data_IF_503042541485
#
_entry.id   IF_503042541485
#
_cell.length_a   1.000
_cell.length_b   1.000
_cell.length_c   1.000
_cell.angle_alpha   90.00
_cell.angle_beta   90.00
_cell.angle_gamma   90.00
#
_symmetry.space_group_name_H-M   'P 1'
#
loop_
_entity.id
_entity.type
_entity.pdbx_description
1 polymer ?
#
# COMPACT_ATOMS: atom_id res chain seq x y z
N UNK A 1 38.58 -14.52 -30.45
CA UNK A 1 38.39 -15.06 -29.13
C UNK A 1 36.90 -15.07 -29.29
N UNK A 2 36.17 -15.98 -28.53
CA UNK A 2 34.95 -15.43 -28.43
C UNK A 2 34.26 -14.51 -27.73
N UNK A 3 33.68 -13.84 -27.10
CA UNK A 3 32.91 -12.42 -26.46
C UNK A 3 32.10 -12.26 -25.92
N UNK A 4 31.64 -12.40 -25.19
CA UNK A 4 30.22 -12.31 -24.64
C UNK A 4 29.28 -11.45 -25.13
N UNK A 5 28.28 -11.95 -24.85
CA UNK A 5 26.79 -10.60 -25.44
C UNK A 5 26.97 -9.04 -25.14
N UNK A 6 27.89 -9.32 -24.01
CA UNK A 6 27.50 -7.58 -23.37
C UNK A 6 26.47 -7.52 -22.80
N UNK A 7 25.32 -8.13 -23.20
CA UNK A 7 24.07 -8.14 -22.21
C UNK A 7 24.19 -8.79 -21.07
N UNK A 8 24.02 -8.16 -20.17
CA UNK A 8 23.39 -8.73 -18.56
C UNK A 8 21.90 -8.65 -17.96
N UNK A 9 21.03 -7.63 -19.20
CA UNK A 9 19.46 -7.71 -18.84
C UNK A 9 18.46 -8.72 -19.07
N UNK A 10 18.61 -10.16 -19.17
CA UNK A 10 17.84 -11.17 -19.01
C UNK A 10 16.56 -11.02 -18.41
N UNK A 11 15.13 -10.46 -19.25
CA UNK A 11 13.66 -10.58 -18.56
C UNK A 11 12.92 -11.49 -19.51
N UNK A 12 12.19 -12.19 -18.82
CA UNK A 12 11.38 -13.56 -19.15
C UNK A 12 9.79 -12.35 -19.40
N UNK A 13 9.46 -12.01 -20.78
CA UNK A 13 7.94 -11.76 -21.29
C UNK A 13 7.08 -12.47 -20.79
N UNK A 14 5.92 -12.32 -20.16
CA UNK A 14 4.52 -13.24 -20.08
C UNK A 14 5.02 -14.12 -20.98
N UNK A 15 4.40 -14.37 -22.20
CA UNK A 15 4.23 -14.91 -23.60
C UNK A 15 5.69 -15.92 -23.22
N UNK A 16 6.71 -15.64 -23.06
CA UNK A 16 7.99 -16.62 -23.30
C UNK A 16 7.70 -17.61 -21.98
N UNK A 17 7.47 -16.69 -20.66
CA UNK A 17 7.13 -17.45 -19.05
C UNK A 17 6.04 -18.54 -19.10
N UNK A 18 4.70 -17.82 -19.98
CA UNK A 18 3.25 -18.99 -20.25
C UNK A 18 4.22 -19.93 -20.88
N UNK A 19 4.59 -20.06 -22.08
CA UNK A 19 5.12 -21.00 -23.17
C UNK A 19 6.22 -22.02 -22.39
N UNK A 20 6.94 -21.59 -21.27
CA UNK A 20 8.28 -22.34 -20.56
C UNK A 20 7.59 -23.22 -19.57
N UNK A 21 6.57 -22.48 -18.66
CA UNK A 21 5.19 -23.26 -18.24
C UNK A 21 4.80 -23.98 -18.56
N UNK A 22 3.88 -23.98 -19.83
CA UNK A 22 3.29 -25.15 -20.46
C UNK A 22 4.35 -26.20 -20.40
N UNK A 23 5.19 -26.20 -21.43
CA UNK A 23 6.43 -26.88 -21.76
C UNK A 23 6.26 -28.48 -20.10
N UNK A 24 6.67 -27.03 -19.35
CA UNK A 24 7.00 -27.86 -17.66
C UNK A 24 6.14 -28.72 -17.66
N UNK A 25 4.86 -28.24 -17.43
CA UNK A 25 3.92 -28.95 -17.18
C UNK A 25 3.04 -29.62 -17.82
N UNK A 26 4.03 -30.00 -19.44
CA UNK A 26 3.94 -31.09 -20.33
C UNK A 26 2.40 -30.74 -21.13
N UNK A 27 2.25 -30.14 -21.04
CA UNK A 27 1.06 -29.20 -22.22
C UNK A 27 2.04 -28.18 -23.21
N UNK A 28 0.95 -27.86 -24.49
CA UNK A 28 1.22 -25.98 -25.51
C UNK A 28 0.28 -25.94 -25.33
N UNK A 29 0.63 -24.34 -25.15
CA UNK A 29 0.25 -23.02 -25.18
C UNK A 29 -0.65 -22.85 -26.68
N UNK A 30 -2.14 -23.37 -26.84
CA UNK A 30 -2.80 -23.32 -27.34
C UNK A 30 -3.49 -21.94 -28.22
N UNK A 31 -4.27 -21.21 -26.81
CA UNK A 31 -5.12 -20.53 -27.04
C UNK A 31 -5.22 -19.52 -26.13
N UNK A 32 -5.55 -18.15 -26.95
CA UNK A 32 -6.09 -17.36 -25.56
C UNK A 32 -6.33 -17.59 -24.38
N UNK A 33 -7.61 -18.78 -24.63
CA UNK A 33 -7.69 -19.29 -22.95
C UNK A 33 -6.69 -19.60 -21.86
N UNK A 34 -6.05 -19.82 -22.98
CA UNK A 34 -4.64 -20.86 -21.94
C UNK A 34 -4.09 -19.51 -21.08
N UNK A 35 -3.61 -18.66 -21.79
CA UNK A 35 -2.81 -17.99 -21.43
C UNK A 35 -3.33 -16.38 -20.30
N UNK A 36 -5.08 -16.66 -20.22
CA UNK A 36 -5.88 -16.22 -19.59
C UNK A 36 -6.01 -16.82 -17.71
N UNK A 37 -5.86 -18.09 -18.21
CA UNK A 37 -5.58 -18.99 -17.45
C UNK A 37 -4.32 -19.11 -16.42
N UNK A 38 -2.98 -18.74 -17.25
CA UNK A 38 -1.68 -18.90 -16.87
C UNK A 38 -1.94 -17.21 -15.99
N UNK A 39 -2.43 -16.42 -16.33
CA UNK A 39 -2.17 -14.91 -15.57
C UNK A 39 -2.87 -14.99 -14.36
N UNK A 40 -4.01 -15.86 -14.36
CA UNK A 40 -5.08 -16.39 -13.26
C UNK A 40 -4.22 -16.55 -12.02
N UNK A 41 -3.33 -17.77 -12.71
CA UNK A 41 -2.31 -18.92 -11.73
C UNK A 41 -1.44 -18.38 -11.12
N UNK A 42 -0.76 -17.20 -11.91
CA UNK A 42 0.54 -16.39 -11.78
C UNK A 42 0.23 -15.42 -10.72
N UNK A 43 -1.22 -14.76 -10.91
CA UNK A 43 -1.63 -13.76 -9.87
C UNK A 43 -1.89 -14.42 -8.52
N UNK A 44 -2.12 -15.07 -8.43
CA UNK A 44 -2.44 -16.39 -7.49
C UNK A 44 -1.54 -16.29 -6.73
N UNK A 45 -0.14 -17.08 -7.58
CA UNK A 45 0.93 -17.19 -6.90
C UNK A 45 1.63 -16.21 -5.68
N UNK A 46 1.67 -14.93 -6.64
CA UNK A 46 2.05 -13.86 -6.16
C UNK A 46 1.44 -13.23 -4.87
N UNK A 47 -0.11 -13.59 -5.08
CA UNK A 47 -0.64 -13.72 -3.67
C UNK A 47 -0.08 -14.56 -2.48
N UNK A 48 -0.12 -15.54 -2.83
CA UNK A 48 0.76 -16.63 -2.58
C UNK A 48 2.00 -15.98 -1.40
N UNK A 49 3.12 -15.63 -2.35
CA UNK A 49 4.35 -14.94 -2.32
C UNK A 49 4.12 -14.23 -1.25
N UNK A 50 3.21 -12.89 -1.18
CA UNK A 50 2.94 -11.98 -0.18
C UNK A 50 2.69 -12.29 0.77
N UNK A 51 2.49 -13.90 1.13
CA UNK A 51 2.04 -14.23 2.75
C UNK A 51 3.18 -15.18 2.92
N UNK A 52 4.15 -15.45 2.32
CA UNK A 52 5.31 -16.33 2.72
C UNK A 52 6.67 -15.39 3.60
N UNK A 53 6.50 -14.04 3.22
CA UNK A 53 6.93 -12.77 4.06
C UNK A 53 7.73 -11.58 3.66
N UNK A 54 8.33 -10.93 3.89
CA UNK A 54 8.81 -9.51 3.57
C UNK A 54 9.77 -9.78 2.27
N UNK A 55 9.38 -9.24 0.91
CA UNK A 55 10.12 -9.35 -0.13
C UNK A 55 10.84 -7.93 -0.26
N UNK A 56 12.17 -7.97 -0.31
CA UNK A 56 12.48 -7.01 -0.15
C UNK A 56 12.51 -5.72 -1.41
N UNK A 57 12.35 -6.59 -2.21
CA UNK A 57 12.01 -5.83 -4.03
C UNK A 57 10.60 -4.99 -3.51
N UNK A 58 9.86 -5.30 -3.03
CA UNK A 58 8.07 -4.72 -2.28
C UNK A 58 8.64 -3.40 -1.20
N UNK A 59 10.01 -3.13 -1.12
CA UNK A 59 9.76 -2.10 -0.43
C UNK A 59 10.07 -1.06 -0.91
N UNK A 60 9.24 0.30 -0.74
CA UNK A 60 9.64 1.92 -1.10
C UNK A 60 9.50 2.49 -0.21
N UNK A 61 10.32 3.79 -0.27
CA UNK A 61 10.47 4.71 0.68
C UNK A 61 8.74 5.39 0.19
N UNK A 62 8.28 6.32 0.98
CA UNK A 62 7.20 7.49 0.90
C UNK A 62 7.70 8.72 1.52
N UNK A 63 6.79 9.96 1.11
CA UNK A 63 7.23 11.15 1.90
C UNK A 63 5.63 11.96 2.16
N UNK A 64 4.92 12.13 3.11
CA UNK A 64 3.77 12.62 3.00
C UNK A 64 3.63 14.25 3.90
N UNK A 65 3.79 15.34 3.00
CA UNK A 65 3.42 16.71 3.76
C UNK A 65 2.38 16.60 5.03
N UNK A 66 2.31 16.53 6.15
CA UNK A 66 1.22 17.24 7.19
C UNK A 66 1.00 18.40 7.26
N UNK A 67 -0.67 18.53 7.06
CA UNK A 67 -1.43 19.64 7.20
C UNK A 67 -1.88 20.03 8.35
N UNK A 68 -1.35 21.71 8.99
CA UNK A 68 -2.33 21.89 10.31
C UNK A 68 -3.93 21.05 10.49
N UNK A 69 -4.10 20.77 11.24
CA UNK A 69 -5.16 20.79 12.04
C UNK A 69 -6.05 19.19 10.63
N UNK A 70 -5.33 18.79 9.80
CA UNK A 70 -5.26 17.13 9.61
C UNK A 70 -4.43 16.20 10.07
N UNK A 71 -5.44 14.76 10.81
CA UNK A 71 -4.68 13.74 11.61
C UNK A 71 -4.48 12.34 10.48
N UNK A 72 -5.53 12.99 9.27
CA UNK A 72 -5.88 11.59 8.90
C UNK A 72 -5.43 11.51 7.36
N UNK A 73 -4.22 10.77 6.43
CA UNK A 73 -3.76 10.58 5.34
C UNK A 73 -3.77 9.44 4.36
N UNK A 74 -3.83 9.48 3.39
CA UNK A 74 -4.07 8.35 2.22
C UNK A 74 -2.26 8.18 2.37
N UNK A 75 -2.56 6.62 2.43
CA UNK A 75 -1.10 5.44 1.80
C UNK A 75 -1.57 5.45 0.28
N UNK A 76 -0.71 4.89 -1.14
CA UNK A 76 -0.87 4.62 -2.14
C UNK A 76 -1.91 3.21 -1.72
N UNK A 77 -2.72 3.19 -2.67
CA UNK A 77 -3.82 1.77 -2.79
C UNK A 77 -2.81 0.99 -2.60
N UNK A 78 -1.56 0.30 -2.77
CA UNK A 78 -1.09 -0.87 -3.22
C UNK A 78 -0.22 -1.26 -1.68
N UNK A 79 -0.88 -0.32 -0.68
CA UNK A 79 0.48 -0.35 0.75
C UNK A 79 -0.12 -1.57 1.00
N UNK A 80 0.74 -2.47 1.87
CA UNK A 80 0.19 -3.95 2.35
C UNK A 80 0.56 -3.38 4.01
N UNK A 81 1.55 -2.59 4.05
CA UNK A 81 1.92 -2.19 5.97
C UNK A 81 3.09 -1.43 5.96
N UNK A 82 3.24 -0.74 6.91
CA UNK A 82 5.06 0.02 7.13
C UNK A 82 5.70 -0.55 7.94
N UNK A 83 6.52 -0.41 7.04
CA UNK A 83 7.76 -1.72 7.96
C UNK A 83 8.57 -0.61 8.76
N UNK A 84 9.02 1.33 8.59
CA UNK A 84 9.82 1.90 9.82
C UNK A 84 8.65 3.33 8.85
N UNK A 85 9.18 4.39 10.17
CA UNK A 85 8.37 5.68 9.66
C UNK A 85 8.94 6.67 10.84
N UNK A 86 8.96 7.77 10.19
CA UNK A 86 9.66 9.03 11.10
C UNK A 86 8.91 10.27 10.80
N UNK A 87 8.89 11.02 11.50
CA UNK A 87 8.59 12.60 11.35
C UNK A 87 9.78 13.69 11.15
N UNK A 88 10.15 14.28 10.19
CA UNK A 88 11.18 15.14 9.44
C UNK A 88 10.32 16.21 9.61
N UNK A 89 11.06 16.81 10.92
CA UNK A 89 10.87 18.76 10.88
C UNK A 89 11.47 19.40 9.91
N UNK A 90 11.12 20.55 9.71
CA UNK A 90 11.69 21.41 8.80
C UNK A 90 12.62 20.98 7.59
N UNK A 91 11.78 20.42 6.46
CA UNK A 91 12.75 19.74 5.90
C UNK A 91 12.93 20.46 4.48
N UNK A 92 14.13 19.84 4.28
CA UNK A 92 14.98 20.90 3.35
C UNK A 92 15.77 22.05 3.83
N UNK A 93 15.53 21.63 5.33
CA UNK A 93 16.90 23.09 5.65
C UNK A 93 18.05 22.26 6.44
N UNK A 94 19.15 22.46 5.54
CA UNK A 94 20.23 21.81 5.75
C UNK A 94 20.97 21.51 6.94
N UNK A 95 20.79 23.02 8.34
CA UNK A 95 21.37 22.32 9.46
C UNK A 95 20.60 21.98 10.15
N UNK A 96 18.53 22.44 9.99
CA UNK A 96 18.09 22.13 10.91
C UNK A 96 16.87 21.09 10.77
N UNK A 97 17.24 20.32 9.79
CA UNK A 97 16.27 19.79 9.43
C UNK A 97 16.46 18.05 10.61
N UNK A 98 15.37 17.59 11.11
CA UNK A 98 15.95 16.28 11.65
C UNK A 98 14.79 15.16 11.93
N UNK A 99 15.44 13.94 11.72
CA UNK A 99 14.43 12.78 11.71
C UNK A 99 14.32 12.52 13.15
N UNK A 100 12.59 12.47 13.53
CA UNK A 100 12.17 11.97 14.97
C UNK A 100 11.19 10.59 14.88
N UNK A 101 11.56 9.79 15.55
CA UNK A 101 11.06 8.61 15.42
C UNK A 101 9.65 8.86 16.42
N UNK A 102 8.45 8.56 15.90
CA UNK A 102 6.92 8.48 16.33
C UNK A 102 6.74 6.62 16.35
N UNK A 103 5.21 6.99 17.49
CA UNK A 103 5.39 4.88 17.87
C UNK A 103 4.24 5.18 17.09
N UNK A 104 4.34 3.36 16.66
CA UNK A 104 2.92 3.54 16.10
C UNK A 104 1.91 2.50 17.28
N UNK A 105 0.75 2.84 17.30
CA UNK A 105 0.13 2.25 18.08
C UNK A 105 -1.01 1.48 17.44
N UNK A 106 -1.72 0.70 18.59
CA UNK A 106 -2.80 -0.14 17.88
C UNK A 106 -4.09 0.84 18.10
N UNK A 107 -5.60 -0.04 17.21
CA UNK A 107 -6.55 0.88 17.40
C UNK A 107 -7.17 1.05 18.50
N UNK A 108 -7.00 0.24 19.53
CA UNK A 108 -7.17 0.23 21.10
C UNK A 108 -6.73 1.38 21.84
N UNK A 109 -5.60 1.48 21.37
CA UNK A 109 -4.64 2.59 22.11
C UNK A 109 -5.26 3.95 21.13
N UNK A 110 -5.31 4.23 20.42
CA UNK A 110 -5.99 5.35 19.81
C UNK A 110 -7.59 5.38 20.30
N UNK A 111 -8.12 4.80 20.34
CA UNK A 111 -9.66 5.01 20.67
C UNK A 111 -9.86 5.48 22.03
N UNK A 112 -8.70 4.89 22.96
CA UNK A 112 -8.47 5.63 24.41
C UNK A 112 -7.64 7.10 24.28
N UNK A 113 -7.95 7.85 23.54
CA UNK A 113 -7.29 8.89 23.23
C UNK A 113 -8.42 9.87 23.47
N UNK A 114 -8.43 10.71 24.50
CA UNK A 114 -9.65 11.43 24.73
C UNK A 114 -10.01 12.48 23.62
N UNK A 115 -9.02 13.15 23.63
CA UNK A 115 -8.98 14.50 22.06
C UNK A 115 -8.04 13.86 21.49
N UNK A 116 -9.01 13.75 20.02
CA UNK A 116 -8.14 12.86 18.94
C UNK A 116 -7.85 14.58 17.82
N UNK A 117 -8.07 15.43 18.17
CA UNK A 117 -8.02 16.51 17.50
C UNK A 117 -6.97 17.99 18.16
N UNK A 118 -6.70 17.54 19.20
CA UNK A 118 -5.43 18.42 20.14
C UNK A 118 -4.34 18.59 19.02
N UNK A 119 -3.75 19.59 18.76
CA UNK A 119 -2.81 20.07 17.70
C UNK A 119 -1.17 20.25 19.04
N UNK A 120 -0.63 19.38 18.25
CA UNK A 120 0.78 19.58 18.50
C UNK A 120 1.89 19.38 17.48
N UNK A 121 3.21 18.91 17.88
CA UNK A 121 3.88 18.03 16.86
C UNK A 121 3.32 16.37 16.76
N UNK A 122 3.51 15.51 15.66
CA UNK A 122 3.05 14.09 16.06
C UNK A 122 4.10 13.57 16.32
N UNK A 123 3.41 12.59 17.55
CA UNK A 123 4.65 11.40 18.30
C UNK A 123 4.00 9.84 18.05
N UNK A 124 2.54 9.79 17.77
CA UNK A 124 1.82 8.29 17.63
C UNK A 124 1.80 8.57 16.49
N UNK A 125 1.61 7.17 15.29
CA UNK A 125 0.89 7.35 14.17
C UNK A 125 -0.11 6.02 14.57
N UNK A 126 -1.05 5.55 13.76
CA UNK A 126 -2.10 4.56 13.89
C UNK A 126 -2.16 4.43 12.23
N UNK A 127 -2.07 3.20 12.03
CA UNK A 127 -1.87 2.66 10.04
C UNK A 127 -3.42 1.42 10.21
N UNK A 128 -3.57 2.73 9.23
CA UNK A 128 -5.64 2.01 8.55
C UNK A 128 -4.98 0.75 7.64
N UNK A 129 -5.17 -0.38 7.49
CA UNK A 129 -4.72 -1.40 6.70
C UNK A 129 -6.40 -1.84 5.69
N UNK A 130 -7.11 -0.38 5.05
CA UNK A 130 -8.17 -0.96 4.83
C UNK A 130 -8.03 -1.81 3.18
N UNK A 131 -8.97 -2.18 2.34
CA UNK A 131 -8.38 -3.15 0.85
C UNK A 131 -9.13 -2.44 0.27
N UNK A 132 -9.28 -0.98 0.33
CA UNK A 132 -9.69 -0.12 -0.87
C UNK A 132 -10.80 0.24 -1.23
N UNK A 133 -12.61 -0.74 -0.46
CA UNK A 133 -13.90 -0.79 -0.54
C UNK A 133 -14.19 -0.16 -0.36
N UNK A 134 -15.45 0.69 -1.06
CA UNK A 134 -16.30 1.83 -0.63
C UNK A 134 -17.74 0.87 -0.12
N UNK A 135 -17.88 1.45 1.08
CA UNK A 135 -19.06 0.71 1.60
C UNK A 135 -20.23 1.86 1.31
N UNK A 136 -21.38 1.33 0.61
CA UNK A 136 -22.57 2.45 0.73
C UNK A 136 -22.71 2.98 1.83
N UNK A 137 -23.45 4.33 1.72
CA UNK A 137 -23.83 4.89 2.84
C UNK A 137 -25.22 5.90 2.32
N UNK A 138 -26.01 6.02 3.39
CA UNK A 138 -27.19 6.35 2.77
C UNK A 138 -27.47 8.08 2.57
N UNK A 139 -26.06 8.51 2.38
CA UNK A 139 -25.71 9.83 1.98
C UNK A 139 -25.39 10.41 0.39
N UNK A 140 -25.80 11.85 0.39
CA UNK A 140 -26.06 11.82 -0.50
C UNK A 140 -25.47 13.78 -0.65
N UNK A 141 -24.77 14.77 -1.28
CA UNK A 141 -24.56 15.94 -1.12
C UNK A 141 -25.51 16.80 -1.20
N UNK A 142 -25.70 17.82 -0.34
CA UNK A 142 -27.39 18.76 0.00
C UNK A 142 -26.49 19.50 -1.27
N UNK A 143 -25.54 20.06 -1.48
CA UNK A 143 -25.83 21.52 -2.25
C UNK A 143 -24.30 21.07 -3.59
N UNK A 144 -24.65 21.70 -4.67
CA UNK A 144 -23.36 21.67 -5.62
C UNK A 144 -21.77 21.89 -4.66
N UNK A 145 -20.95 21.41 -5.70
CA UNK A 145 -19.40 21.62 -4.86
C UNK A 145 -18.92 21.83 -5.83
N UNK A 146 -17.80 22.57 -5.45
CA UNK A 146 -16.29 22.94 -6.84
C UNK A 146 -15.28 22.14 -6.32
N UNK A 147 -14.13 21.84 -7.79
CA UNK A 147 -12.91 21.33 -7.12
C UNK A 147 -12.09 21.66 -6.29
N UNK A 148 -12.20 22.82 -5.41
CA UNK A 148 -11.97 23.81 -4.66
C UNK A 148 -12.84 23.90 -3.09
N UNK A 149 -13.37 23.32 -2.85
CA UNK A 149 -14.00 23.27 -1.62
C UNK A 149 -13.56 22.50 -0.50
N UNK A 150 -13.65 23.11 0.76
CA UNK A 150 -12.74 22.45 1.53
C UNK A 150 -13.97 22.19 2.99
N UNK A 151 -15.32 22.37 2.46
CA UNK A 151 -16.27 21.89 3.57
C UNK A 151 -17.08 21.34 2.44
N UNK A 152 -17.93 20.21 2.84
CA UNK A 152 -19.00 19.47 2.01
C UNK A 152 -19.50 19.14 3.34
N UNK A 153 -21.50 19.95 2.43
CA UNK A 153 -22.61 19.46 3.20
C UNK A 153 -23.30 17.96 2.89
N UNK A 154 -23.54 17.08 3.33
CA UNK A 154 -24.16 15.91 3.33
C UNK A 154 -25.51 15.81 4.14
N UNK A 155 -26.69 15.34 3.61
CA UNK A 155 -28.03 15.14 4.16
C UNK A 155 -28.09 13.96 5.29
N UNK A 156 -26.86 12.88 5.45
CA UNK A 156 -26.67 11.77 6.17
C UNK A 156 -25.29 11.48 6.40
N UNK A 157 -24.40 11.92 7.79
CA UNK A 157 -23.33 11.93 7.95
C UNK A 157 -23.47 10.28 9.08
N UNK A 158 -24.46 9.59 9.50
CA UNK A 158 -24.42 8.72 10.25
C UNK A 158 -23.40 7.26 9.54
N UNK A 159 -22.43 7.04 10.17
CA UNK A 159 -22.26 5.73 9.65
C UNK A 159 -20.67 6.13 9.43
N UNK A 160 -20.28 7.60 9.02
CA UNK A 160 -19.50 7.79 8.65
C UNK A 160 -18.17 7.85 10.22
N UNK A 161 -16.83 7.64 10.05
CA UNK A 161 -16.11 7.58 10.92
C UNK A 161 -15.67 9.31 11.40
N UNK A 162 -15.12 9.64 12.48
CA UNK A 162 -15.17 11.23 12.50
C UNK A 162 -14.05 12.08 11.62
N UNK A 163 -12.83 10.93 10.90
CA UNK A 163 -12.12 11.75 10.51
C UNK A 163 -12.40 10.72 9.23
N UNK A 164 -11.63 10.68 8.00
CA UNK A 164 -11.56 9.40 7.19
C UNK A 164 -11.54 10.22 5.51
N UNK A 165 -11.99 9.34 5.03
CA UNK A 165 -12.26 9.45 3.31
C UNK A 165 -13.69 8.96 3.12
N UNK A 166 -14.04 9.67 2.09
CA UNK A 166 -15.40 9.61 0.88
C UNK A 166 -14.99 9.48 -0.20
N UNK A 167 -15.85 8.93 -0.65
CA UNK A 167 -15.75 8.71 -2.77
C UNK A 167 -17.11 9.55 -3.14
N UNK A 168 -16.88 10.38 -4.17
CA UNK A 168 -18.37 11.34 -4.96
C UNK A 168 -17.34 10.81 -6.20
N UNK A 169 -18.51 9.94 -7.50
CA UNK A 169 -18.46 9.55 -8.41
C UNK A 169 -16.96 8.61 -8.23
N UNK A 170 -15.72 9.44 -9.16
CA UNK A 170 -14.73 8.64 -9.24
C UNK A 170 -13.74 9.73 -8.27
N UNK A 171 -13.83 10.47 -7.46
CA UNK A 171 -12.91 11.34 -6.50
C UNK A 171 -12.97 10.90 -5.06
N UNK A 172 -12.17 10.83 -5.04
CA UNK A 172 -11.75 10.42 -2.98
C UNK A 172 -11.24 12.34 -2.74
N UNK A 173 -11.89 11.89 -1.49
CA UNK A 173 -11.73 13.27 -0.75
C UNK A 173 -11.43 12.77 1.08
N UNK A 174 -10.47 13.17 1.17
CA UNK A 174 -10.13 13.55 2.75
C UNK A 174 -10.91 14.37 3.44
N UNK A 175 -11.57 14.51 4.58
CA UNK A 175 -11.89 15.14 5.72
C UNK A 175 -11.25 14.73 7.01
N UNK A 176 -11.27 16.15 7.26
CA UNK A 176 -10.59 16.29 8.99
C UNK A 176 -11.49 15.60 10.29
N UNK A 177 -12.72 15.93 10.35
CA UNK A 177 -13.62 16.03 11.08
C UNK A 177 -15.53 16.14 10.68
N UNK A 178 -16.51 16.03 11.46
CA UNK A 178 -17.42 15.82 11.28
C UNK A 178 -18.03 17.18 12.21
N UNK A 179 -19.06 17.90 12.03
CA UNK A 179 -20.11 18.57 12.31
C UNK A 179 -21.26 18.13 12.14
N UNK A 180 -22.13 16.99 13.00
CA UNK A 180 -23.50 16.46 12.95
C UNK A 180 -24.47 18.03 13.95
N UNK A 181 -25.18 18.22 12.68
CA UNK A 181 -26.50 18.38 13.39
C UNK A 181 -27.38 17.84 14.19
N UNK A 182 -27.49 18.93 14.92
CA UNK A 182 -28.08 18.28 16.29
C UNK A 182 -29.13 17.82 16.44
N UNK A 183 -30.50 17.72 15.40
CA UNK A 183 -31.95 17.32 15.58
C UNK A 183 -31.84 16.47 14.31
N UNK A 184 -30.71 16.17 13.51
CA UNK A 184 -30.81 16.04 11.71
C UNK A 184 -29.61 14.80 11.62
N UNK A 185 -29.44 13.62 10.98
CA UNK A 185 -28.64 12.98 10.61
C UNK A 185 -27.21 13.58 9.33
N UNK A 186 -28.04 14.90 9.27
CA UNK A 186 -27.34 15.89 8.07
C UNK A 186 -26.56 16.19 8.99
N UNK A 187 -25.20 16.64 8.30
CA UNK A 187 -23.85 17.53 9.04
C UNK A 187 -22.76 17.92 7.87
N UNK A 188 -21.74 18.00 8.27
CA UNK A 188 -21.02 19.14 7.57
C UNK A 188 -19.30 18.15 7.34
N UNK A 189 -18.72 17.72 6.45
CA UNK A 189 -17.23 17.93 6.67
C UNK A 189 -16.50 19.01 6.60
N UNK A 190 -15.55 18.99 7.32
CA UNK A 190 -14.56 20.10 7.08
C UNK A 190 -13.18 19.58 6.87
N UNK A 191 -12.62 20.77 6.63
CA UNK A 191 -10.79 20.52 5.90
C UNK A 191 -10.94 18.94 5.42
N UNK A 192 -11.40 19.57 3.68
CA UNK A 192 -11.48 18.62 3.44
C UNK A 192 -10.50 18.97 2.04
N UNK A 193 -9.40 18.09 1.49
CA UNK A 193 -8.40 17.85 0.78
C UNK A 193 -9.04 16.74 -0.36
N UNK A 194 -9.23 17.60 -1.34
CA UNK A 194 -9.36 17.03 -2.83
C UNK A 194 -9.04 16.57 -3.45
N UNK A 195 -9.11 15.28 -4.06
CA UNK A 195 -7.99 14.45 -5.20
C UNK A 195 -7.40 13.67 -4.37
N UNK A 196 -8.32 12.74 -3.42
CA UNK A 196 -7.05 11.68 -3.19
C UNK A 196 -6.35 10.65 -3.23
N UNK A 197 -5.48 10.11 -3.48
CA UNK A 197 -4.77 8.73 -3.92
C UNK A 197 -5.18 8.73 -5.70
N UNK A 198 -4.05 10.07 -6.56
CA UNK A 198 -4.21 9.81 -7.74
C UNK A 198 -5.64 10.45 -8.15
N UNK A 199 -6.97 10.58 -7.39
CA UNK A 199 -7.72 10.60 -8.06
C UNK A 199 -8.27 12.31 -8.55
N UNK A 200 -8.82 12.83 -9.76
CA UNK A 200 -9.04 14.35 -10.05
C UNK A 200 -10.08 15.48 -9.38
N UNK A 201 -9.75 16.70 -8.78
CA UNK A 201 -10.26 16.73 -8.03
C UNK A 201 -11.69 17.68 -8.83
N UNK A 202 -12.60 17.36 -8.84
CA UNK A 202 -13.61 17.93 -9.98
C UNK A 202 -15.00 18.45 -8.93
N UNK A 203 -15.74 19.07 -9.69
CA UNK A 203 -17.09 19.99 -9.30
C UNK A 203 -17.57 18.74 -9.24
N UNK A 204 -18.40 18.11 -8.14
CA UNK A 204 -20.22 17.21 -8.01
C UNK A 204 -21.28 18.31 -7.47
N UNK A 205 -22.23 17.66 -8.75
CA UNK A 205 -23.49 17.96 -8.35
C UNK A 205 -24.17 17.75 -6.87
N UNK A 206 -25.07 18.93 -6.45
CA UNK A 206 -26.17 18.00 -5.93
C UNK A 206 -26.91 16.90 -5.90
N UNK A 207 -27.22 16.11 -4.92
CA UNK A 207 -27.91 15.00 -4.83
C UNK A 207 -26.75 13.36 -5.05
N UNK A 208 -25.49 14.31 -5.69
CA UNK A 208 -24.56 13.20 -6.24
C UNK A 208 -24.28 12.15 -5.01
N UNK A 209 -24.01 10.89 -5.14
CA UNK A 209 -24.14 9.53 -4.14
C UNK A 209 -22.52 9.78 -3.51
N UNK A 210 -22.63 9.41 -2.13
CA UNK A 210 -21.65 9.45 -1.48
C UNK A 210 -20.99 7.97 -0.98
N UNK A 211 -20.24 7.83 -0.70
CA UNK A 211 -19.35 6.39 -0.42
C UNK A 211 -18.44 6.83 0.77
N UNK A 212 -19.02 5.81 1.50
CA UNK A 212 -17.15 6.08 2.66
C UNK A 212 -16.00 4.97 2.39
N UNK A 213 -15.42 5.69 2.01
CA UNK A 213 -13.91 5.38 1.32
C UNK A 213 -13.01 4.27 2.18
N UNK A 214 -12.91 3.19 2.04
CA UNK A 214 -11.94 2.54 2.70
C UNK A 214 -10.39 2.44 2.19
N UNK A 215 -9.40 3.72 1.91
CA UNK A 215 -8.56 3.31 1.45
C UNK A 215 -7.95 3.25 2.67
N UNK A 216 -6.28 2.72 2.38
CA UNK A 216 -5.09 2.54 3.08
C UNK A 216 -4.87 3.56 3.79
N UNK A 217 -4.79 3.89 5.00
CA UNK A 217 -4.03 5.63 5.64
C UNK A 217 -3.29 5.45 7.45
N UNK A 218 -2.97 6.53 7.32
CA UNK A 218 -2.43 6.71 8.80
C UNK A 218 -3.13 7.95 9.35
N UNK A 219 -2.73 7.55 11.00
CA UNK A 219 -4.05 8.60 11.34
C UNK A 219 -2.45 8.66 12.36
N UNK A 220 -2.24 10.17 12.44
CA UNK A 220 -1.28 10.80 13.33
C UNK A 220 -2.02 11.87 15.00
N UNK A 221 -1.15 11.60 16.10
CA UNK A 221 -1.73 12.25 17.30
C UNK A 221 -0.18 12.50 17.91
N UNK A 222 -0.31 13.81 18.45
CA UNK A 222 -1.78 14.51 18.46
C UNK A 222 -1.48 15.28 16.58
N UNK A 223 -2.78 15.93 16.28
CA UNK A 223 -3.04 16.79 14.73
C UNK A 223 -1.71 17.81 14.76
N UNK A 224 -1.17 17.73 13.25
CA UNK A 224 -0.39 18.47 13.48
C UNK A 224 -0.30 20.12 13.69
N UNK A 225 0.15 20.71 14.34
CA UNK A 225 0.32 22.09 14.40
C UNK A 225 0.89 22.89 13.60
N UNK A 226 0.59 24.22 13.48
CA UNK A 226 1.28 25.36 12.79
C UNK A 226 2.73 25.63 12.68
N UNK A 227 2.96 25.30 13.54
CA UNK A 227 4.69 25.86 14.30
C UNK A 227 5.74 25.54 13.65
N UNK A 228 5.60 24.18 12.59
CA UNK A 228 6.70 24.35 11.27
C UNK A 228 6.38 23.16 10.59
N UNK A 229 7.39 22.81 9.60
CA UNK A 229 6.73 21.89 8.58
C UNK A 229 6.61 20.53 9.31
N UNK A 230 6.01 19.74 8.65
CA UNK A 230 6.27 18.34 9.44
C UNK A 230 5.87 17.49 7.77
N UNK A 231 6.94 16.53 7.73
CA UNK A 231 6.70 15.50 6.74
C UNK A 231 6.80 14.45 7.12
N UNK A 232 6.33 13.41 7.37
CA UNK A 232 6.09 11.75 7.54
C UNK A 232 6.63 11.75 6.31
N UNK A 233 7.61 10.95 6.88
CA UNK A 233 8.51 9.41 6.10
C UNK A 233 8.43 8.32 6.84
N UNK A 234 8.05 7.71 5.33
CA UNK A 234 8.10 6.03 5.68
C UNK A 234 8.71 5.06 4.73
N UNK A 235 9.10 3.93 4.82
CA UNK A 235 8.89 2.61 4.55
C UNK A 235 7.75 1.60 4.27
N UNK A 236 6.98 1.81 2.67
CA UNK A 236 6.07 0.46 2.82
C UNK A 236 6.49 -0.73 2.04
N UNK A 237 5.65 -1.52 2.49
CA UNK A 237 5.81 -2.83 1.68
C UNK A 237 4.24 -2.85 0.72
N UNK A 238 4.61 -2.51 -0.60
CA UNK A 238 3.14 -2.64 -1.50
C UNK A 238 2.94 -4.11 -2.14
N UNK A 239 2.27 -4.41 -2.59
CA UNK A 239 1.72 -5.74 -3.22
C UNK A 239 2.72 -5.58 -4.52
N UNK A 240 3.01 -6.98 -4.99
CA UNK A 240 3.62 -7.12 -6.32
C UNK A 240 2.45 -6.55 -6.94
N UNK A 241 2.98 -5.82 -8.53
CA UNK A 241 2.12 -5.80 -9.65
C UNK A 241 1.62 -7.59 -10.32
N UNK A 242 0.48 -7.06 -10.79
CA UNK A 242 -0.12 -7.96 -11.62
C UNK A 242 0.38 -8.54 -12.81
N UNK A 243 0.37 -10.05 -13.13
CA UNK A 243 0.72 -10.00 -14.35
C UNK A 243 0.63 -9.40 -15.89
N UNK A 244 -0.25 -8.29 -15.68
CA UNK A 244 -0.06 -7.40 -16.99
C UNK A 244 -0.17 -8.13 -18.20
N UNK A 245 0.03 -7.88 -18.79
CA UNK A 245 -0.32 -8.25 -20.81
C UNK A 245 0.91 -9.04 -21.22
N UNK A 246 0.65 -9.69 -22.31
CA UNK A 246 1.84 -10.75 -22.85
C UNK A 246 3.29 -9.97 -23.10
N UNK A 247 3.29 -8.48 -23.47
CA UNK A 247 4.74 -7.73 -23.53
C UNK A 247 5.03 -7.96 -22.01
N UNK A 248 4.68 -7.50 -20.86
CA UNK A 248 5.14 -7.15 -19.84
C UNK A 248 5.83 -8.06 -18.92
N UNK A 249 6.91 -7.72 -18.28
CA UNK A 249 8.03 -8.09 -17.89
C UNK A 249 7.18 -8.29 -16.05
N UNK A 250 7.54 -9.22 -15.83
CA UNK A 250 7.07 -9.41 -13.99
C UNK A 250 7.63 -8.61 -13.12
N UNK A 251 6.82 -7.98 -11.84
CA UNK A 251 7.42 -7.07 -11.07
C UNK A 251 7.94 -8.27 -10.08
N UNK A 252 9.36 -8.75 -10.41
CA UNK A 252 10.49 -9.77 -9.84
C UNK A 252 11.94 -9.59 -10.25
N UNK A 253 12.61 -9.52 -9.00
CA UNK A 253 13.84 -9.25 -9.02
C UNK A 253 15.06 -10.50 -9.71
N UNK A 254 15.62 -10.51 -10.88
CA UNK A 254 16.35 -11.49 -11.87
C UNK A 254 16.20 -13.02 -10.72
N UNK A 255 16.84 -12.84 -9.62
CA UNK A 255 16.75 -14.04 -8.90
C UNK A 255 15.48 -14.94 -8.53
N UNK A 256 14.74 -14.22 -8.88
CA UNK A 256 13.32 -14.92 -8.56
C UNK A 256 12.47 -15.84 -9.93
N UNK A 257 13.30 -15.72 -11.00
CA UNK A 257 12.83 -15.91 -12.49
C UNK A 257 12.77 -17.34 -12.33
N UNK A 258 13.83 -18.42 -12.32
CA UNK A 258 13.54 -19.33 -11.87
C UNK A 258 12.25 -20.12 -10.89
N UNK A 259 12.16 -19.81 -10.42
CA UNK A 259 10.84 -19.82 -9.07
C UNK A 259 9.70 -19.50 -9.80
N UNK A 260 9.99 -18.43 -10.78
CA UNK A 260 8.50 -17.71 -11.30
C UNK A 260 7.93 -18.86 -12.49
N UNK A 261 8.88 -19.83 -13.17
CA UNK A 261 8.82 -20.23 -14.26
C UNK A 261 8.59 -21.69 -13.51
N UNK A 262 8.94 -22.08 -12.14
CA UNK A 262 8.96 -23.41 -11.66
C UNK A 262 7.65 -23.24 -11.02
N UNK A 263 7.17 -22.16 -10.68
CA UNK A 263 5.93 -21.73 -9.73
C UNK A 263 4.68 -22.27 -10.71
N UNK A 264 5.13 -21.56 -11.83
CA UNK A 264 3.78 -21.14 -12.60
C UNK A 264 3.49 -22.73 -13.42
N UNK A 265 4.43 -23.37 -13.80
CA UNK A 265 4.65 -24.64 -14.22
C UNK A 265 3.74 -25.72 -13.19
N UNK A 266 3.92 -25.69 -12.32
CA UNK A 266 3.52 -26.27 -11.36
C UNK A 266 1.90 -25.96 -10.94
N UNK A 267 1.76 -25.03 -10.95
CA UNK A 267 0.03 -24.50 -10.78
C UNK A 267 -0.73 -24.53 -11.82
N UNK A 268 0.58 -24.96 -13.30
CA UNK A 268 -0.46 -25.26 -14.90
C UNK A 268 -1.15 -26.68 -14.26
N UNK A 269 0.07 -27.39 -13.80
CA UNK A 269 -0.20 -28.75 -14.26
C UNK A 269 -0.98 -29.43 -13.49
N UNK A 270 -2.10 -28.63 -12.30
CA UNK A 270 -2.91 -28.84 -11.47
C UNK A 270 -4.07 -28.62 -12.22
N UNK A 271 -4.17 -28.22 -13.88
CA UNK A 271 -5.01 -27.54 -14.88
C UNK A 271 -5.11 -28.42 -16.26
N UNK A 272 -3.76 -29.06 -16.40
CA UNK A 272 -3.70 -29.71 -17.86
C UNK A 272 -4.10 -31.22 -17.46
N UNK A 273 -4.41 -31.83 -18.51
CA UNK A 273 -4.78 -33.26 -19.07
C UNK A 273 -3.21 -33.91 -18.97
N UNK A 274 -2.75 -35.12 -18.05
CA UNK A 274 -2.00 -35.42 -17.58
C UNK A 274 -0.68 -34.97 -17.25
N UNK A 275 -0.98 -33.79 -16.26
CA UNK A 275 0.07 -33.40 -15.61
C UNK A 275 0.32 -33.79 -14.28
N UNK A 276 -0.71 -34.39 -13.53
CA UNK A 276 -0.80 -35.02 -12.52
C UNK A 276 0.49 -35.51 -11.96
N UNK A 277 1.02 -36.88 -13.14
CA UNK A 277 2.62 -37.43 -12.77
C UNK A 277 3.68 -36.25 -12.46
N UNK A 278 3.74 -35.07 -12.98
CA UNK A 278 4.46 -34.31 -12.52
C UNK A 278 4.70 -33.14 -11.35
N UNK A 279 3.72 -33.48 -10.76
CA UNK A 279 3.38 -32.58 -9.67
C UNK A 279 4.03 -32.51 -8.49
N UNK A 280 4.23 -34.05 -8.35
CA UNK A 280 5.52 -33.72 -7.38
C UNK A 280 6.64 -33.14 -7.64
N UNK A 281 7.28 -33.48 -8.74
CA UNK A 281 8.73 -33.10 -9.31
C UNK A 281 8.42 -31.49 -9.24
N UNK A 282 7.50 -31.28 -9.73
CA UNK A 282 7.01 -29.84 -10.19
C UNK A 282 7.10 -28.64 -9.00
N UNK A 283 6.44 -29.48 -8.19
CA UNK A 283 6.31 -28.83 -6.57
C UNK A 283 7.71 -29.14 -5.78
N UNK A 284 8.38 -29.68 -6.07
CA UNK A 284 9.62 -29.92 -5.13
C UNK A 284 11.03 -29.06 -5.75
N UNK A 285 11.02 -28.66 -7.14
CA UNK A 285 11.70 -27.83 -8.23
C UNK A 285 10.93 -26.30 -8.02
N UNK A 286 9.97 -25.93 -7.31
CA UNK A 286 9.18 -24.63 -7.41
C UNK A 286 9.55 -24.41 -5.91
N UNK A 287 9.68 -25.35 -4.95
CA UNK A 287 9.80 -25.25 -3.39
C UNK A 287 11.47 -24.45 -3.00
N UNK A 288 12.60 -25.57 -3.90
CA UNK A 288 13.96 -25.61 -4.06
C UNK A 288 14.11 -24.14 -4.85
N UNK A 289 13.76 -23.79 -5.53
CA UNK A 289 13.55 -22.44 -6.18
C UNK A 289 13.12 -21.08 -5.40
N UNK A 290 12.54 -21.12 -4.53
CA UNK A 290 12.02 -20.36 -3.64
C UNK A 290 12.74 -20.22 -2.40
N UNK A 291 13.39 -21.52 -1.83
CA UNK A 291 14.07 -21.13 -0.65
C UNK A 291 15.34 -20.62 -1.36
N UNK A 292 15.60 -21.18 -2.44
CA UNK A 292 17.37 -20.25 -2.82
C UNK A 292 16.94 -18.71 -2.74
N UNK A 293 16.08 -18.28 -4.02
CA UNK A 293 15.42 -16.79 -3.87
C UNK A 293 15.29 -16.14 -2.70
N UNK A 294 14.55 -16.89 -1.80
CA UNK A 294 14.58 -15.90 -0.71
C UNK A 294 15.71 -15.91 0.05
N UNK A 295 16.68 -16.80 0.18
CA UNK A 295 17.68 -16.47 0.84
C UNK A 295 18.23 -15.93 0.44
N UNK A 296 18.34 -15.68 -0.76
CA UNK A 296 19.16 -14.61 -1.13
C UNK A 296 18.66 -13.11 -0.81
N UNK A 297 17.55 -13.01 -0.75
CA UNK A 297 16.38 -11.61 -0.54
C UNK A 297 16.38 -10.93 0.96
N UNK A 298 17.50 -10.91 1.25
CA UNK A 298 17.43 -10.61 3.18
C UNK A 298 18.26 -9.09 2.95
N UNK A 299 18.24 -8.56 3.82
CA UNK A 299 19.07 -7.50 4.01
C UNK A 299 20.22 -7.89 4.83
N UNK A 300 21.59 -7.50 3.93
CA UNK A 300 22.95 -7.90 4.01
C UNK A 300 23.59 -6.71 5.26
N UNK A 301 23.05 -5.80 5.84
CA UNK A 301 23.70 -5.16 6.78
C UNK A 301 24.05 -6.23 7.91
N UNK A 302 24.90 -5.59 8.62
CA UNK A 302 25.48 -6.18 9.64
C UNK A 302 24.89 -5.26 10.99
N UNK A 303 24.32 -5.98 11.84
CA UNK A 303 23.45 -5.79 12.83
C UNK A 303 24.80 -5.24 13.84
N UNK A 304 24.76 -3.92 14.25
CA UNK A 304 25.49 -3.49 15.02
C UNK A 304 24.59 -3.50 16.57
N UNK A 305 24.92 -3.92 17.56
CA UNK A 305 24.39 -3.00 19.07
C UNK A 305 25.31 -2.82 19.11
N UNK A 306 24.86 -1.36 19.83
CA UNK A 306 25.44 -0.32 20.44
C UNK A 306 24.97 0.22 21.71
N UNK A 307 25.23 -0.44 22.54
CA UNK A 307 24.85 -0.52 23.85
C UNK A 307 24.42 1.18 24.10
N UNK A 308 23.37 1.55 24.04
CA UNK A 308 23.24 2.70 24.86
C UNK A 308 23.83 3.06 26.44
N UNK A 309 24.91 3.67 26.24
CA UNK A 309 25.33 4.07 27.61
C UNK A 309 24.77 5.52 27.72
N UNK A 310 23.53 5.04 29.02
CA UNK A 310 22.98 6.46 29.75
C UNK A 310 23.95 7.09 30.31
N UNK A 311 24.86 8.00 29.95
CA UNK A 311 25.70 9.30 31.30
C UNK A 311 24.45 9.37 31.86
N UNK A 312 24.75 8.72 33.17
CA UNK A 312 23.61 8.91 34.69
C UNK A 312 24.93 10.13 35.23
N UNK A 313 24.73 11.56 34.93
CA UNK A 313 25.59 12.62 35.25
C UNK A 313 25.08 12.51 36.71
N UNK A 314 26.47 12.07 38.11
CA UNK A 314 26.33 12.14 38.73
C UNK A 314 26.50 14.08 39.32
N UNK A 315 25.65 14.55 39.27
CA UNK A 315 25.61 16.09 39.94
C UNK A 315 26.46 15.96 41.68
N UNK A 316 27.24 16.55 41.51
CA UNK A 316 28.10 16.99 42.91
C UNK A 316 27.91 18.14 43.45
#
# INVERSE_FOLDING_TARGET
MATTSGASGFNLQLDELVEEAFERAGGELRTGYDLRTARRSLNIMFADWANRGINMWTIEQGEITLVQGQNTYALPDNTVDLIEHVIRTQPNAANTQADLTITRISVSTYATIPNKIQQARPIQVWIQRYNGQNSPIAATLTTTITATSTSIVLNDVTGLPATGFIKIDDEIINYGYITQNTNANSGTLFNCSRGQQDTIAVGHTAAAAVYWAQVPAITVWPTPDGSQQYTFVYWRLRRTQDAGGGVNVMDVPFRFIPCLAAGLAYYLALKVAGGAERLPVLKQQYDEAWELAASEDREKAAIRFVPRQQFIGGGT
#
